data_IF_215958502908
#
_entry.id   IF_215958502908
#
_cell.length_a   1.000
_cell.length_b   1.000
_cell.length_c   1.000
_cell.angle_alpha   90.00
_cell.angle_beta   90.00
_cell.angle_gamma   90.00
#
_symmetry.space_group_name_H-M   'P 1'
#
loop_
_entity.id
_entity.type
_entity.pdbx_description
1 polymer ?
#
# COMPACT_ATOMS: atom_id res chain seq x y z
N UNK A 1 10.07 6.92 -1.81
CA UNK A 1 9.65 6.93 -0.43
C UNK A 1 9.07 5.56 0.24
N UNK A 2 7.87 4.70 -0.23
CA UNK A 2 6.84 3.93 -0.45
C UNK A 2 8.23 2.48 0.21
N UNK A 3 9.42 1.75 -0.91
CA UNK A 3 10.27 1.37 -0.57
C UNK A 3 11.07 1.31 0.39
N UNK A 4 11.61 2.09 0.70
CA UNK A 4 11.95 2.84 2.29
C UNK A 4 11.27 2.36 3.34
N UNK A 5 10.36 2.71 3.79
CA UNK A 5 9.11 2.41 4.22
C UNK A 5 8.94 0.78 4.39
N UNK A 6 8.76 0.40 3.27
CA UNK A 6 8.56 -1.20 3.51
C UNK A 6 9.66 -1.70 3.86
N UNK A 7 10.85 -1.43 3.32
CA UNK A 7 11.84 -1.94 3.88
C UNK A 7 12.49 -2.15 5.11
N UNK A 8 11.91 -1.05 6.05
CA UNK A 8 11.92 -1.14 7.50
C UNK A 8 10.81 -1.34 8.10
N UNK A 9 10.19 -1.85 7.56
CA UNK A 9 8.85 -2.45 7.99
C UNK A 9 7.63 -1.32 8.24
N UNK A 10 7.62 -0.73 8.34
CA UNK A 10 6.70 1.21 8.39
C UNK A 10 5.03 1.04 7.32
N UNK A 11 4.17 1.63 8.30
CA UNK A 11 3.57 1.70 7.40
C UNK A 11 3.92 3.22 6.45
N UNK A 12 3.40 2.67 4.94
CA UNK A 12 3.39 3.28 4.13
C UNK A 12 1.86 4.26 3.54
N UNK A 13 2.03 5.19 3.22
CA UNK A 13 0.25 5.53 2.73
C UNK A 13 0.90 6.94 1.70
N UNK A 14 -0.23 6.60 0.46
CA UNK A 14 0.82 7.46 -0.41
C UNK A 14 -0.68 7.57 -1.62
N UNK A 15 -0.66 8.77 -2.48
CA UNK A 15 -1.27 8.89 -3.94
C UNK A 15 -0.56 8.76 -4.31
N UNK A 16 -1.33 7.46 -5.53
CA UNK A 16 -0.50 6.95 -7.03
C UNK A 16 -2.05 6.85 -7.85
N UNK A 17 -1.02 6.60 -9.18
CA UNK A 17 -1.42 7.04 -10.37
C UNK A 17 -1.47 5.19 -10.67
N UNK A 18 -2.27 4.35 -10.77
CA UNK A 18 -2.87 2.82 -10.97
C UNK A 18 -3.82 3.20 -12.11
N UNK A 19 -3.86 1.49 -12.76
CA UNK A 19 -4.53 1.18 -14.21
C UNK A 19 -5.03 0.36 -13.78
N UNK A 20 -6.51 0.09 -14.73
CA UNK A 20 -7.22 -0.98 -14.60
C UNK A 20 -6.37 -1.92 -15.25
N UNK A 21 -7.37 -3.23 -15.87
CA UNK A 21 -7.13 -4.25 -16.60
C UNK A 21 -7.33 -3.67 -17.77
N UNK A 22 -8.51 -2.90 -18.50
CA UNK A 22 -8.55 -2.30 -19.57
C UNK A 22 -7.38 -0.94 -20.02
N UNK A 23 -6.45 -0.75 -18.98
CA UNK A 23 -5.42 0.43 -19.33
C UNK A 23 -6.28 1.68 -18.53
N UNK A 24 -7.50 2.30 -18.05
CA UNK A 24 -8.14 3.32 -17.80
C UNK A 24 -7.15 3.62 -16.65
N UNK A 25 -6.40 4.90 -16.50
CA UNK A 25 -5.64 5.43 -15.36
C UNK A 25 -6.74 5.97 -14.44
N UNK A 26 -6.55 6.06 -13.13
CA UNK A 26 -7.03 6.31 -11.93
C UNK A 26 -6.14 6.56 -10.79
N UNK A 27 -6.87 7.51 -9.88
CA UNK A 27 -5.64 7.65 -8.52
C UNK A 27 -6.43 7.12 -7.50
N UNK A 28 -5.61 6.14 -6.87
CA UNK A 28 -5.77 5.58 -5.38
C UNK A 28 -4.81 5.60 -4.58
N UNK A 29 -5.71 6.05 -3.51
CA UNK A 29 -5.21 6.35 -2.06
C UNK A 29 -4.68 5.21 -1.76
N UNK A 30 -3.23 4.60 -1.20
CA UNK A 30 -2.88 3.41 -0.92
C UNK A 30 -2.28 3.49 0.22
N UNK A 31 -2.79 2.82 1.46
CA UNK A 31 -2.09 2.39 2.63
C UNK A 31 -1.87 1.01 3.00
N UNK A 32 -0.20 0.83 2.97
CA UNK A 32 0.35 -0.61 3.11
C UNK A 32 0.51 -0.56 4.55
N UNK A 33 0.27 -1.70 5.20
CA UNK A 33 0.23 -2.10 6.78
C UNK A 33 1.15 -3.20 7.00
N UNK A 34 2.12 -2.97 7.73
CA UNK A 34 2.75 -4.73 7.85
C UNK A 34 2.35 -5.23 8.99
N UNK A 35 1.75 -6.05 8.46
CA UNK A 35 0.90 -7.85 9.92
C UNK A 35 2.28 -8.55 10.22
N UNK A 36 2.77 -7.71 11.60
CA UNK A 36 3.42 -8.57 13.09
C UNK A 36 2.85 -9.65 13.61
N UNK A 37 3.08 -10.72 13.58
CA UNK A 37 2.77 -11.62 14.28
C UNK A 37 2.94 -11.57 15.96
N UNK A 38 2.50 -12.48 16.87
CA UNK A 38 2.71 -12.32 18.06
C UNK A 38 4.49 -12.69 18.91
N UNK A 39 5.36 -13.49 17.87
CA UNK A 39 6.84 -13.71 17.73
C UNK A 39 7.51 -12.45 17.58
N UNK A 40 6.63 -11.13 17.04
CA UNK A 40 7.22 -9.76 16.78
C UNK A 40 7.91 -10.37 15.30
N UNK A 41 7.81 -11.54 14.46
CA UNK A 41 8.38 -11.36 13.01
C UNK A 41 6.99 -10.58 12.16
N UNK A 42 7.54 -10.59 11.25
CA UNK A 42 6.72 -9.86 9.74
C UNK A 42 6.38 -11.30 9.07
N UNK A 43 5.12 -11.15 9.13
CA UNK A 43 4.37 -12.13 8.47
C UNK A 43 3.70 -12.31 6.92
N UNK A 44 3.42 -10.94 6.93
CA UNK A 44 2.67 -10.63 5.46
C UNK A 44 2.51 -8.94 5.99
N UNK A 45 2.31 -8.27 4.50
CA UNK A 45 1.40 -6.77 4.40
C UNK A 45 0.21 -7.06 4.01
N UNK A 46 -0.95 -6.19 4.57
CA UNK A 46 -1.96 -5.68 3.79
C UNK A 46 -2.09 -4.35 3.61
N UNK A 47 -3.28 -4.08 2.33
CA UNK A 47 -2.47 -2.69 1.07
C UNK A 47 -4.41 -2.04 1.49
N UNK A 48 -4.84 -1.76 1.67
CA UNK A 48 -6.06 -0.49 1.79
C UNK A 48 -6.16 0.29 0.64
N UNK A 49 -7.03 -0.30 -0.85
CA UNK A 49 -6.64 0.75 -1.88
C UNK A 49 -8.10 1.28 -1.67
N UNK A 50 -7.99 3.02 -2.11
CA UNK A 50 -9.61 3.59 -1.87
C UNK A 50 -8.98 4.45 -3.68
N UNK A 51 -9.82 4.20 -4.51
CA UNK A 51 -10.19 4.93 -5.65
C UNK A 51 -10.59 6.42 -5.37
N UNK A 52 -10.02 7.38 -5.42
CA UNK A 52 -10.36 8.76 -5.39
C UNK A 52 -11.10 9.03 -6.50
N UNK A 53 -12.19 9.14 -7.38
CA UNK A 53 -13.15 9.24 -7.42
C UNK A 53 -13.29 11.14 -7.37
N UNK A 54 -13.44 11.70 -8.71
CA UNK A 54 -13.54 13.40 -8.55
C UNK A 54 -14.87 13.64 -8.65
#
# INVERSE_FOLDING_TARGET
MIKKRLANNETAEVILENYRKDGEPYLCNVIIKPIISINKKLVNYIAYEQEIAA
#
